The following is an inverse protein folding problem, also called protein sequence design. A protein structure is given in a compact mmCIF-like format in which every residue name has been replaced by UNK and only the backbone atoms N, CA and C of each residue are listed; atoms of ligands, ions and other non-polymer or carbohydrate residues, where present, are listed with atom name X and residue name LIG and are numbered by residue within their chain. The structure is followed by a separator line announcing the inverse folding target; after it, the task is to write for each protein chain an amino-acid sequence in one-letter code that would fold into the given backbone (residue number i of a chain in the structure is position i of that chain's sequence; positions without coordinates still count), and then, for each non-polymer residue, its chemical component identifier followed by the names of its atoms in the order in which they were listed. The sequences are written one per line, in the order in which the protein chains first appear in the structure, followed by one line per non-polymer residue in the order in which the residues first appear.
data_IF_460654332914
#
_entry.id   IF_460654332914
#
_cell.length_a   1.000
_cell.length_b   1.000
_cell.length_c   1.000
_cell.angle_alpha   90.00
_cell.angle_beta   90.00
_cell.angle_gamma   90.00
#
_symmetry.space_group_name_H-M   'P 1'
#
loop_
_entity.id
_entity.type
_entity.pdbx_description
1 polymer ?
#
# COMPACT_ATOMS: atom_id res chain seq x y z
N UNK A 1 5.84 -17.16 -8.19
CA UNK A 1 5.33 -16.13 -8.95
C UNK A 1 6.79 -15.42 -9.65
N UNK A 2 7.44 -15.85 -10.57
CA UNK A 2 8.94 -15.64 -10.87
C UNK A 2 8.76 -14.55 -11.76
N UNK A 3 9.38 -13.60 -10.87
CA UNK A 3 9.45 -12.09 -11.47
C UNK A 3 10.89 -12.24 -12.13
N UNK A 4 11.69 -11.88 -13.30
CA UNK A 4 12.73 -12.36 -14.04
C UNK A 4 13.56 -11.05 -13.88
N UNK A 5 13.85 -10.37 -12.49
CA UNK A 5 14.75 -9.33 -12.97
C UNK A 5 16.15 -9.40 -13.44
N UNK A 6 16.63 -7.98 -13.74
CA UNK A 6 17.63 -8.01 -14.80
C UNK A 6 18.57 -7.41 -13.47
N UNK A 7 19.94 -8.10 -13.74
CA UNK A 7 20.68 -8.17 -12.83
C UNK A 7 21.18 -7.16 -12.09
N UNK A 8 20.85 -5.41 -12.45
CA UNK A 8 20.56 -3.90 -12.08
C UNK A 8 19.90 -3.99 -10.83
N UNK A 9 18.55 -4.58 -11.32
CA UNK A 9 17.47 -4.73 -10.53
C UNK A 9 17.14 -5.87 -9.56
N UNK A 10 18.22 -6.96 -9.41
CA UNK A 10 18.55 -7.62 -8.32
C UNK A 10 19.52 -6.67 -7.45
N UNK A 11 20.21 -6.11 -7.78
CA UNK A 11 21.16 -5.52 -7.34
C UNK A 11 20.76 -3.97 -6.31
N UNK A 12 20.08 -3.48 -7.13
CA UNK A 12 18.97 -2.36 -6.46
C UNK A 12 18.26 -2.95 -5.29
N UNK A 13 17.21 -4.02 -5.29
CA UNK A 13 16.63 -4.90 -4.64
C UNK A 13 17.54 -5.48 -3.03
N UNK A 14 18.62 -6.00 -3.25
CA UNK A 14 19.30 -6.38 -2.70
C UNK A 14 20.05 -5.14 -1.63
N UNK A 15 19.79 -4.16 -1.98
CA UNK A 15 20.04 -2.51 -1.38
C UNK A 15 19.12 -2.38 -0.59
N UNK A 16 18.34 -2.16 -1.54
CA UNK A 16 16.83 -2.41 -0.65
C UNK A 16 16.69 -2.97 0.20
N UNK A 17 16.57 -4.47 0.37
CA UNK A 17 16.44 -5.30 1.26
C UNK A 17 17.36 -4.79 2.89
N UNK A 18 18.40 -4.85 2.51
CA UNK A 18 19.13 -4.09 3.39
C UNK A 18 19.07 -2.89 4.58
N UNK A 19 18.89 -1.93 3.65
CA UNK A 19 18.35 -1.02 4.33
C UNK A 19 16.99 -0.89 4.74
N UNK A 20 16.14 -1.45 4.54
CA UNK A 20 15.10 -2.03 5.06
C UNK A 20 14.96 -2.73 6.42
N UNK A 21 15.99 -3.82 6.25
CA UNK A 21 16.21 -4.86 7.42
C UNK A 21 15.06 -6.21 6.65
N UNK A 22 15.08 -5.83 5.28
CA UNK A 22 14.46 -7.95 4.56
C UNK A 22 15.09 -8.46 4.71
N UNK A 23 14.47 -10.18 4.86
CA UNK A 23 15.15 -10.84 4.53
C UNK A 23 15.87 -11.34 3.15
N UNK A 24 14.61 -11.24 2.27
CA UNK A 24 15.49 -11.41 1.02
C UNK A 24 15.10 -10.17 -0.31
N UNK A 25 15.42 -10.55 -1.34
CA UNK A 25 15.38 -9.84 -2.48
C UNK A 25 13.23 -9.75 -2.98
N UNK A 26 12.70 -11.15 -3.02
CA UNK A 26 11.57 -11.08 -3.06
C UNK A 26 10.64 -10.27 -2.12
N UNK A 27 11.16 -10.71 -0.80
CA UNK A 27 10.54 -9.43 0.47
C UNK A 27 10.79 -8.29 -0.01
N UNK A 28 11.47 -7.41 -0.75
CA UNK A 28 12.25 -6.60 -0.90
C UNK A 28 11.61 -5.94 -1.91
N UNK A 29 10.85 -6.75 -2.88
CA UNK A 29 10.11 -6.37 -4.32
C UNK A 29 8.80 -6.04 -3.69
N UNK A 30 8.07 -7.17 -3.06
CA UNK A 30 6.79 -6.97 -2.10
C UNK A 30 6.82 -5.80 -1.40
N UNK A 31 7.15 -5.45 -0.24
CA UNK A 31 7.60 -4.41 0.41
C UNK A 31 7.31 -2.77 -0.64
N UNK A 32 8.41 -3.41 -2.00
CA UNK A 32 8.29 -1.58 -2.15
C UNK A 32 7.18 -1.49 -3.15
N UNK A 33 6.65 -2.87 -4.03
CA UNK A 33 5.65 -2.51 -4.35
C UNK A 33 4.21 -2.26 -3.94
N UNK A 34 3.81 -2.91 -2.72
CA UNK A 34 2.75 -2.10 -1.67
C UNK A 34 3.10 -0.62 -1.64
N UNK A 35 4.29 -0.50 -0.90
CA UNK A 35 4.98 1.07 -0.69
C UNK A 35 4.40 2.33 -2.31
N UNK A 36 4.43 1.37 -3.09
CA UNK A 36 4.02 2.80 -4.16
C UNK A 36 2.11 2.16 -4.61
N UNK A 37 2.28 1.45 -3.93
CA UNK A 37 0.53 0.86 -4.40
C UNK A 37 -0.17 1.79 -3.09
N UNK A 38 0.33 1.80 -1.88
CA UNK A 38 -0.10 2.44 -0.92
C UNK A 38 0.30 3.62 -1.01
N UNK A 39 1.28 4.60 -1.80
CA UNK A 39 1.33 5.83 -1.72
C UNK A 39 0.30 6.58 -3.42
N UNK A 40 0.55 5.92 -4.29
CA UNK A 40 -0.28 5.86 -5.03
C UNK A 40 -2.16 5.57 -5.20
N UNK A 41 -2.47 5.05 -4.41
CA UNK A 41 -3.85 4.79 -4.10
C UNK A 41 -4.64 5.30 -3.00
N UNK A 42 -3.38 5.92 -2.23
CA UNK A 42 -3.94 6.38 -0.93
C UNK A 42 -5.27 7.15 -1.28
N UNK A 43 -6.45 6.61 -0.74
CA UNK A 43 -8.01 7.41 -1.08
C UNK A 43 -7.44 8.56 0.10
N UNK A 44 -7.74 9.69 -0.40
CA UNK A 44 -7.65 10.66 0.11
C UNK A 44 -8.69 10.66 1.64
N UNK A 45 -8.33 10.39 3.13
CA UNK A 45 -8.72 10.52 4.10
C UNK A 45 -9.21 11.74 4.38
N UNK A 46 -10.12 12.15 3.25
CA UNK A 46 -11.06 13.48 3.70
C UNK A 46 -11.68 12.80 4.82
N UNK A 47 -11.72 13.99 5.83
CA UNK A 47 -12.18 13.50 6.95
C UNK A 47 -13.82 13.61 6.85
N UNK A 48 -14.31 12.36 6.98
CA UNK A 48 -15.34 11.65 6.80
C UNK A 48 -16.66 13.35 7.12
N UNK A 49 -16.88 14.07 6.50
CA UNK A 49 -17.68 15.26 7.08
C UNK A 49 -19.50 14.27 7.10
N UNK A 50 -19.46 13.88 8.37
CA UNK A 50 -20.88 13.70 8.62
C UNK A 50 -22.39 14.50 8.53
N UNK A 51 -22.38 14.53 7.09
CA UNK A 51 -23.73 14.99 6.65
C UNK A 51 -25.09 14.41 7.32
N UNK A 52 -25.10 15.73 8.07
CA UNK A 52 -26.62 14.97 9.26
C UNK A 52 -27.27 15.00 8.08
N UNK A 53 -27.52 13.75 7.85
CA UNK A 53 -29.22 13.71 6.63
C UNK A 53 -30.23 14.10 7.63
N UNK A 54 -31.05 14.88 8.00
CA UNK A 54 -32.19 15.43 8.53
C UNK A 54 -33.39 15.06 7.34
N UNK A 55 -34.09 13.91 7.77
CA UNK A 55 -35.29 13.40 7.89
C UNK A 55 -35.39 11.50 8.06
N UNK A 56 -34.32 11.30 8.18
CA UNK A 56 -34.56 9.92 8.35
C UNK A 56 -35.38 9.33 9.13
N UNK A 57 -36.85 9.33 9.19
CA UNK A 57 -37.79 8.70 9.92
C UNK A 57 -37.45 7.41 10.59
N UNK A 58 -37.01 7.68 11.61
CA UNK A 58 -37.16 6.50 12.92
C UNK A 58 -38.40 5.75 12.40
N UNK A 59 -38.27 4.22 12.64
CA UNK A 59 -38.96 3.07 12.18
C UNK A 59 -39.66 3.54 13.32
N UNK A 60 -41.25 3.90 12.92
CA UNK A 60 -41.87 3.67 14.45
C UNK A 60 -42.28 2.68 15.28
N UNK A 61 -41.62 2.21 16.03
CA UNK A 61 -42.02 1.10 17.00
C UNK A 61 -43.92 0.62 16.93
#
# INVERSE_FOLDING_TARGET
MDIALKPSESAMFEQYAKAHGLSSIEEAVMHAAHAELTRRYRLPTRQASVVPIQGLKSPSE
#
